data_IF_756934959969
#
_entry.id   IF_756934959969
#
_cell.length_a   1.000
_cell.length_b   1.000
_cell.length_c   1.000
_cell.angle_alpha   90.00
_cell.angle_beta   90.00
_cell.angle_gamma   90.00
#
_symmetry.space_group_name_H-M   'P 1'
#
loop_
_entity.id
_entity.type
_entity.pdbx_description
1 polymer ?
#
# COMPACT_ATOMS: atom_id res chain seq x y z
N UNK A 1 29.07 -13.55 -24.33
CA UNK A 1 28.33 -12.58 -24.19
C UNK A 1 26.56 -13.23 -23.89
N UNK A 2 26.64 -12.98 -22.94
CA UNK A 2 24.74 -13.56 -22.64
C UNK A 2 23.98 -12.94 -23.62
N UNK A 3 23.12 -13.10 -24.61
CA UNK A 3 21.94 -12.59 -25.10
C UNK A 3 20.78 -12.28 -24.17
N UNK A 4 20.56 -10.93 -24.28
CA UNK A 4 18.91 -10.15 -23.42
C UNK A 4 17.69 -11.11 -23.81
N UNK A 5 17.20 -10.92 -22.77
CA UNK A 5 16.08 -12.44 -23.45
C UNK A 5 14.91 -11.07 -23.67
N UNK A 6 14.39 -11.27 -24.83
CA UNK A 6 13.61 -11.15 -25.40
C UNK A 6 12.59 -10.58 -25.39
N UNK A 7 11.95 -9.33 -24.60
CA UNK A 7 10.38 -9.32 -23.85
C UNK A 7 8.97 -9.81 -24.28
N UNK A 8 8.54 -11.14 -23.77
CA UNK A 8 7.20 -11.92 -24.88
C UNK A 8 6.33 -11.07 -24.23
N UNK A 9 5.19 -10.11 -25.23
CA UNK A 9 4.20 -10.03 -25.35
C UNK A 9 3.00 -11.01 -25.32
N UNK A 10 2.82 -11.18 -23.67
CA UNK A 10 1.24 -11.65 -23.70
C UNK A 10 0.64 -11.58 -23.90
N UNK A 11 -0.62 -12.43 -24.20
CA UNK A 11 -2.00 -12.11 -24.92
C UNK A 11 -3.05 -12.10 -23.96
N UNK A 12 -3.83 -11.10 -23.82
CA UNK A 12 -4.88 -10.81 -22.41
C UNK A 12 -5.99 -12.15 -22.46
N UNK A 13 -5.91 -13.29 -22.92
CA UNK A 13 -6.35 -14.44 -22.70
C UNK A 13 -6.08 -15.79 -22.39
N UNK A 14 -4.68 -15.21 -22.29
CA UNK A 14 -3.97 -16.44 -21.37
C UNK A 14 -3.97 -16.86 -20.09
N UNK A 15 -4.43 -17.45 -18.71
CA UNK A 15 -4.22 -17.22 -17.55
C UNK A 15 -2.92 -17.21 -17.00
N UNK A 16 -1.93 -16.42 -17.39
CA UNK A 16 -0.32 -16.23 -17.25
C UNK A 16 -0.37 -15.65 -16.40
N UNK A 17 0.40 -15.81 -15.48
CA UNK A 17 1.36 -15.52 -14.08
C UNK A 17 1.49 -13.87 -14.86
N UNK A 18 0.58 -13.02 -14.83
CA UNK A 18 1.00 -11.54 -15.20
C UNK A 18 1.53 -10.83 -13.61
N UNK A 19 2.66 -10.80 -13.43
CA UNK A 19 3.32 -10.34 -12.33
C UNK A 19 2.62 -9.02 -12.69
N UNK A 20 1.96 -8.20 -11.53
CA UNK A 20 1.44 -7.03 -11.26
C UNK A 20 2.66 -6.39 -10.17
N UNK A 21 3.70 -5.61 -10.78
CA UNK A 21 4.68 -4.79 -10.01
C UNK A 21 3.96 -3.97 -8.83
N UNK A 22 3.79 -4.18 -7.70
CA UNK A 22 3.20 -3.35 -6.57
C UNK A 22 4.74 -2.38 -6.42
N UNK A 23 3.93 -0.87 -6.12
CA UNK A 23 4.74 0.06 -5.08
C UNK A 23 4.78 0.27 -3.99
N UNK A 24 5.67 0.41 -3.23
CA UNK A 24 5.73 0.90 -2.58
C UNK A 24 6.51 2.81 -2.12
N UNK A 25 6.12 3.27 -1.14
CA UNK A 25 6.94 5.14 -1.12
C UNK A 25 7.75 4.25 0.47
N UNK A 26 8.87 5.34 0.48
CA UNK A 26 9.52 5.75 1.59
C UNK A 26 8.61 4.81 2.81
N UNK A 27 9.11 3.83 4.00
CA UNK A 27 8.84 3.81 5.37
C UNK A 27 8.55 4.83 6.08
N UNK A 28 9.21 6.06 6.35
CA UNK A 28 9.37 6.75 6.97
C UNK A 28 8.13 8.11 6.78
N UNK A 29 8.55 8.35 5.74
CA UNK A 29 7.27 9.06 4.62
C UNK A 29 5.79 8.30 4.90
N UNK A 30 5.85 7.31 4.98
CA UNK A 30 4.63 6.57 5.20
C UNK A 30 4.22 6.63 6.91
N UNK A 31 5.13 6.50 7.47
CA UNK A 31 5.25 6.62 8.91
C UNK A 31 4.92 8.69 9.37
N UNK A 32 5.12 9.23 8.42
CA UNK A 32 5.34 10.52 9.01
C UNK A 32 3.54 11.08 8.44
N UNK A 33 3.12 10.86 7.23
CA UNK A 33 1.24 10.39 6.86
C UNK A 33 0.50 9.87 7.45
N UNK A 34 1.16 8.70 8.46
CA UNK A 34 0.28 7.59 9.43
C UNK A 34 -0.10 8.35 10.64
N UNK A 35 1.37 9.18 11.46
CA UNK A 35 1.41 9.68 12.31
C UNK A 35 0.94 11.05 12.43
N UNK A 36 0.89 12.25 11.34
CA UNK A 36 -0.07 12.70 10.91
C UNK A 36 -1.72 13.15 10.82
N UNK A 37 -1.89 12.14 10.03
CA UNK A 37 -3.16 11.20 10.48
C UNK A 37 -3.94 11.02 11.73
N UNK A 38 -2.66 10.57 12.47
CA UNK A 38 -3.49 10.35 13.28
C UNK A 38 -3.46 11.65 14.78
N UNK A 39 -2.41 11.97 14.37
CA UNK A 39 -2.45 13.98 15.47
C UNK A 39 -4.09 14.57 14.40
N UNK A 40 -4.56 14.62 13.25
CA UNK A 40 -5.29 15.00 12.88
C UNK A 40 -6.88 14.65 13.14
N UNK A 41 -6.52 13.73 13.22
CA UNK A 41 -8.09 12.99 14.20
C UNK A 41 -7.96 13.06 15.38
N UNK A 42 -7.16 12.84 16.42
CA UNK A 42 -7.31 13.91 18.06
C UNK A 42 -7.44 15.32 17.77
N UNK A 43 -6.76 16.19 17.07
CA UNK A 43 -7.39 17.61 17.02
C UNK A 43 -8.39 18.05 16.32
N UNK A 44 -9.47 17.03 15.44
CA UNK A 44 -10.39 17.85 15.00
C UNK A 44 -11.72 18.13 15.85
N UNK A 45 -11.89 16.75 16.70
CA UNK A 45 -12.74 17.14 17.75
C UNK A 45 -12.75 18.36 18.66
N UNK A 46 -11.72 19.28 18.43
CA UNK A 46 -10.96 20.08 19.83
C UNK A 46 -11.60 21.11 19.02
N UNK A 47 -11.41 21.11 17.41
CA UNK A 47 -11.51 21.94 17.01
C UNK A 47 -12.72 22.45 16.35
N UNK A 48 -13.85 21.67 15.73
CA UNK A 48 -14.52 21.73 15.31
C UNK A 48 -16.15 20.88 16.15
N UNK A 49 -15.75 20.37 17.27
CA UNK A 49 -16.78 19.41 18.30
C UNK A 49 -17.30 18.50 17.54
N UNK A 50 -18.41 18.05 17.44
CA UNK A 50 -19.42 17.32 17.23
C UNK A 50 -19.53 17.52 15.80
N UNK A 51 -19.25 17.70 14.79
CA UNK A 51 -19.00 17.98 13.41
C UNK A 51 -18.29 17.23 13.28
N UNK A 52 -16.82 17.23 13.58
CA UNK A 52 -15.83 16.29 13.40
C UNK A 52 -16.15 15.24 12.98
N UNK A 53 -17.76 14.81 13.44
CA UNK A 53 -17.89 13.21 13.69
C UNK A 53 -17.60 12.59 11.68
N UNK A 54 -18.51 13.64 11.26
CA UNK A 54 -18.31 13.51 9.79
C UNK A 54 -17.13 13.42 9.14
N UNK A 55 -16.31 13.97 9.41
CA UNK A 55 -15.05 13.42 9.07
C UNK A 55 -14.19 12.30 9.48
N UNK A 56 -14.44 12.29 10.63
CA UNK A 56 -13.96 11.09 11.13
C UNK A 56 -14.33 9.82 10.84
N UNK A 57 -15.90 9.95 10.71
CA UNK A 57 -16.40 7.92 10.00
C UNK A 57 -15.48 7.48 8.93
N UNK A 58 -14.98 8.54 8.02
CA UNK A 58 -13.51 8.02 6.94
C UNK A 58 -12.11 8.30 7.11
N UNK A 59 -11.56 9.23 8.08
CA UNK A 59 -10.45 9.16 8.39
C UNK A 59 -10.05 8.20 9.68
N UNK A 60 -10.78 7.77 10.44
CA UNK A 60 -10.14 6.58 11.67
C UNK A 60 -10.26 5.31 11.10
N UNK A 61 -11.54 4.95 10.26
CA UNK A 61 -11.05 3.79 9.38
C UNK A 61 -9.93 3.55 8.62
N UNK A 62 -9.48 4.82 7.80
CA UNK A 62 -8.68 4.85 7.07
C UNK A 62 -7.43 4.26 7.89
N UNK A 63 -7.35 5.55 8.65
CA UNK A 63 -6.02 5.22 9.62
C UNK A 63 -5.94 3.79 10.64
N UNK A 64 -6.95 3.23 11.46
CA UNK A 64 -6.30 1.66 11.31
C UNK A 64 -6.20 0.81 9.73
N UNK A 65 -6.54 1.10 8.95
CA UNK A 65 -6.56 0.41 7.81
C UNK A 65 -4.46 0.70 7.77
N UNK A 66 -4.06 1.34 7.29
CA UNK A 66 -2.63 1.96 7.15
C UNK A 66 -1.45 1.51 8.42
N UNK A 67 -1.69 0.75 9.60
CA UNK A 67 -1.14 -0.79 10.24
C UNK A 67 -0.80 -1.68 9.20
N UNK A 68 -1.80 -2.00 8.71
CA UNK A 68 -1.14 -3.13 7.61
C UNK A 68 -0.24 -2.67 6.64
N UNK A 69 -0.10 -1.04 6.02
CA UNK A 69 0.38 -0.99 5.10
C UNK A 69 2.09 -1.08 5.08
N UNK A 70 3.04 -1.44 6.04
CA UNK A 70 4.22 -1.24 6.29
C UNK A 70 4.50 -2.88 5.31
N UNK A 71 5.61 -2.89 4.83
CA UNK A 71 6.30 -3.91 3.93
C UNK A 71 7.32 -4.04 4.55
N UNK A 72 7.77 -5.21 4.75
CA UNK A 72 9.26 -5.45 5.00
C UNK A 72 9.22 -6.40 4.11
N UNK A 73 10.94 -5.86 3.06
CA UNK A 73 11.17 -7.01 2.46
C UNK A 73 12.73 -7.26 2.49
N UNK A 74 13.29 -8.71 2.38
CA UNK A 74 14.27 -8.99 2.62
C UNK A 74 15.81 -8.65 1.20
N UNK A 75 16.67 -8.80 1.36
CA UNK A 75 17.26 -8.76 0.08
C UNK A 75 16.96 -10.20 -0.77
N UNK A 76 17.16 -10.04 -1.89
CA UNK A 76 16.69 -10.64 -2.93
C UNK A 76 15.17 -11.88 -2.73
N UNK A 77 14.21 -11.16 -1.73
CA UNK A 77 12.85 -11.74 -1.98
C UNK A 77 12.26 -10.90 -2.28
N UNK A 78 10.40 -11.04 -2.57
CA UNK A 78 9.68 -10.25 -3.11
C UNK A 78 8.46 -10.94 -2.43
N UNK A 79 7.31 -10.02 -1.69
CA UNK A 79 6.40 -10.31 -1.21
C UNK A 79 5.11 -9.75 -1.74
N UNK A 80 4.69 -11.07 -1.92
CA UNK A 80 2.79 -10.66 -3.01
C UNK A 80 2.09 -9.90 -1.73
N UNK A 81 1.23 -9.45 -2.15
CA UNK A 81 0.64 -8.00 -1.53
C UNK A 81 -0.94 -8.90 -2.29
N UNK A 82 -1.35 -9.10 -1.32
CA UNK A 82 -3.26 -10.05 -1.27
C UNK A 82 -4.24 -9.06 -0.67
N UNK A 83 -5.15 -8.79 -1.45
CA UNK A 83 -6.52 -8.06 -0.88
C UNK A 83 -7.34 -9.14 -0.77
N UNK A 84 -8.14 -9.59 0.46
CA UNK A 84 -8.99 -10.45 0.70
C UNK A 84 -8.68 -11.28 0.14
N UNK A 85 -7.13 -12.29 0.31
CA UNK A 85 -6.93 -13.23 -0.61
C UNK A 85 -6.28 -13.23 -1.99
N UNK A 86 -6.71 -12.09 -2.50
CA UNK A 86 -6.95 -12.30 -4.15
C UNK A 86 -5.40 -11.38 -4.44
N UNK A 87 -4.81 -11.84 -5.48
CA UNK A 87 -3.71 -11.54 -5.99
C UNK A 87 -3.55 -10.37 -6.23
N UNK A 88 -3.17 -9.43 -5.59
CA UNK A 88 -3.11 -7.44 -6.13
C UNK A 88 -1.79 -7.34 -6.57
N UNK A 89 -0.50 -7.55 -6.29
CA UNK A 89 0.67 -7.10 -6.82
C UNK A 89 2.05 -7.81 -6.22
N UNK A 90 3.45 -8.25 -6.74
CA UNK A 90 3.97 -8.50 -5.91
C UNK A 90 5.44 -7.01 -5.54
N UNK A 91 5.40 -7.33 -4.34
CA UNK A 91 6.75 -6.20 -4.03
C UNK A 91 7.91 -6.61 -4.14
N UNK A 92 8.74 -5.58 -4.46
CA UNK A 92 10.57 -6.06 -4.44
C UNK A 92 11.18 -4.99 -3.40
N UNK A 93 10.38 -3.94 -3.28
CA UNK A 93 10.93 -3.02 -1.99
C UNK A 93 10.38 -2.35 -1.26
N UNK A 94 10.89 -2.59 0.14
CA UNK A 94 10.81 -1.97 1.26
C UNK A 94 9.87 -1.08 1.72
N UNK A 95 8.91 -0.27 2.50
CA UNK A 95 8.53 0.56 3.06
C UNK A 95 7.11 0.45 3.42
N UNK A 96 6.09 1.84 2.93
CA UNK A 96 5.00 1.97 3.15
C UNK A 96 4.11 1.64 1.55
N UNK A 97 3.21 0.43 1.55
CA UNK A 97 2.16 0.04 0.38
C UNK A 97 0.77 0.13 1.00
N UNK A 98 -0.33 0.92 0.13
CA UNK A 98 -1.40 0.85 0.36
C UNK A 98 -1.84 -0.04 -0.35
N UNK A 99 -3.32 -0.69 0.45
CA UNK A 99 -3.65 -1.90 -0.20
C UNK A 99 -4.29 -1.45 -1.63
N UNK A 100 -4.73 -0.19 -2.12
CA UNK A 100 -5.74 0.00 -3.20
C UNK A 100 -4.68 -0.21 -4.78
N UNK A 101 -4.87 -0.87 -5.63
CA UNK A 101 -4.14 -1.23 -6.69
C UNK A 101 -5.31 -1.81 -7.39
#
# INVERSE_FOLDING_TARGET
MAEKPESIKLSNNEPTYRDIEGYAINGFLGLLMHLALGLANLVLPLLLGPLSVIIQIITVPLWFVMFNSYVIVNPNEAVVAQFFGKYSATLKSEGFQFFLN
#
